data_IF_891601431197
#
_entry.id   IF_891601431197
#
_cell.length_a   1.000
_cell.length_b   1.000
_cell.length_c   1.000
_cell.angle_alpha   90.00
_cell.angle_beta   90.00
_cell.angle_gamma   90.00
#
_symmetry.space_group_name_H-M   'P 1'
#
loop_
_entity.id
_entity.type
_entity.pdbx_description
1 polymer ?
#
# COMPACT_ATOMS: atom_id res chain seq x y z
N UNK A 1 2.24 -11.98 -12.40
CA UNK A 1 1.49 -10.45 -12.66
C UNK A 1 -0.37 -10.76 -11.68
N UNK A 2 -0.15 -11.74 -11.49
CA UNK A 2 -2.02 -12.13 -11.28
C UNK A 2 -1.94 -11.99 -9.81
N UNK A 3 -0.67 -12.61 -8.79
CA UNK A 3 -0.24 -12.46 -7.89
C UNK A 3 -0.30 -10.79 -6.89
N UNK A 4 0.27 -9.72 -7.80
CA UNK A 4 0.40 -8.44 -6.88
C UNK A 4 -1.07 -8.10 -7.20
N UNK A 5 -1.82 -7.93 -8.54
CA UNK A 5 -3.49 -7.81 -8.57
C UNK A 5 -4.46 -8.22 -7.61
N UNK A 6 -4.33 -9.57 -7.37
CA UNK A 6 -4.90 -9.72 -6.10
C UNK A 6 -3.61 -8.96 -4.61
N UNK A 7 -3.02 -9.12 -4.57
CA UNK A 7 -2.98 -8.24 -3.20
C UNK A 7 -3.17 -7.43 -2.93
N UNK A 8 -2.88 -6.30 -4.52
CA UNK A 8 -3.99 -5.13 -4.00
C UNK A 8 -5.29 -5.06 -3.63
N UNK A 9 -5.63 -5.26 -4.41
CA UNK A 9 -7.53 -6.21 -4.38
C UNK A 9 -7.62 -5.87 -2.77
N UNK A 10 -7.02 -7.48 -2.55
CA UNK A 10 -7.00 -7.56 -0.79
C UNK A 10 -6.90 -6.03 -0.07
N UNK A 11 -5.94 -5.34 -0.56
CA UNK A 11 -5.42 -4.63 0.73
C UNK A 11 -6.48 -3.19 0.47
N UNK A 12 -6.68 -3.07 -0.51
CA UNK A 12 -7.99 -2.16 -0.80
C UNK A 12 -9.37 -2.73 -0.17
N UNK A 13 -9.63 -3.51 -0.20
CA UNK A 13 -10.84 -3.93 1.02
C UNK A 13 -10.78 -4.09 2.74
N UNK A 14 -9.03 -4.11 3.02
CA UNK A 14 -8.89 -3.78 4.32
C UNK A 14 -9.50 -2.61 4.70
N UNK A 15 -8.56 -1.56 3.62
CA UNK A 15 -8.67 -0.15 3.42
C UNK A 15 -9.90 -0.16 3.88
N UNK A 16 -10.92 -0.48 3.18
CA UNK A 16 -12.23 -0.04 2.90
C UNK A 16 -13.61 -0.58 4.19
N UNK A 17 -12.59 -1.75 4.73
CA UNK A 17 -13.73 -2.33 6.20
C UNK A 17 -13.07 -1.32 6.99
N UNK A 18 -12.18 -0.22 7.16
CA UNK A 18 -11.55 -0.01 8.07
C UNK A 18 -10.78 -0.53 9.26
N UNK A 19 -10.70 -1.78 8.68
CA UNK A 19 -9.61 -3.42 9.83
C UNK A 19 -8.32 -2.65 9.27
N UNK A 20 -7.40 -1.33 9.00
CA UNK A 20 -6.20 -0.99 8.85
C UNK A 20 -6.00 0.78 9.48
N UNK A 21 -5.15 0.47 10.12
CA UNK A 21 -4.95 1.96 10.80
C UNK A 21 -4.08 2.59 9.30
N UNK A 22 -4.59 3.22 8.86
CA UNK A 22 -3.77 4.34 7.66
C UNK A 22 -2.68 4.42 7.91
N UNK A 23 -1.68 4.22 7.27
CA UNK A 23 -0.39 5.01 7.65
C UNK A 23 -0.32 6.55 6.87
N UNK A 24 -0.13 7.60 7.59
CA UNK A 24 -0.55 8.49 6.65
C UNK A 24 1.63 9.31 6.06
N UNK A 25 1.18 9.72 4.99
CA UNK A 25 2.48 10.45 3.92
C UNK A 25 2.28 11.71 4.53
N UNK A 26 1.16 12.34 4.08
CA UNK A 26 1.15 13.86 4.25
C UNK A 26 -0.47 14.08 4.48
N UNK A 27 -0.85 15.15 4.53
CA UNK A 27 -1.68 15.92 4.51
C UNK A 27 -2.91 14.88 3.71
N UNK A 28 -3.88 14.59 4.26
CA UNK A 28 -4.68 13.97 3.31
C UNK A 28 -4.59 12.81 2.15
N UNK A 29 -2.87 12.21 1.96
CA UNK A 29 -2.29 11.31 1.74
C UNK A 29 -2.24 9.79 2.36
N UNK A 30 -2.33 8.73 2.04
CA UNK A 30 -1.81 7.64 3.12
C UNK A 30 -1.33 6.83 2.40
N UNK A 31 -0.48 5.73 2.57
CA UNK A 31 0.13 4.14 1.81
C UNK A 31 -0.01 3.61 2.64
N UNK A 32 -0.07 2.26 1.47
CA UNK A 32 -0.03 0.87 2.31
C UNK A 32 0.98 0.46 1.81
N UNK A 33 1.91 -0.71 2.52
CA UNK A 33 2.75 -1.55 1.62
C UNK A 33 1.98 -2.60 1.19
N UNK A 34 2.63 -3.14 -0.16
CA UNK A 34 1.36 -4.37 -1.11
C UNK A 34 2.64 -5.34 -1.40
N UNK A 35 2.15 -6.78 -1.40
CA UNK A 35 3.28 -7.72 -2.40
C UNK A 35 4.62 -7.94 -1.85
N UNK A 36 4.71 -8.17 -0.24
CA UNK A 36 5.75 -8.47 0.32
C UNK A 36 6.59 -7.02 0.56
N UNK A 37 5.65 -6.33 0.64
CA UNK A 37 6.12 -4.87 0.85
C UNK A 37 7.39 -4.47 0.23
N UNK A 38 7.05 -4.77 -1.70
CA UNK A 38 7.47 -4.59 -2.55
C UNK A 38 6.85 -3.01 -3.87
N UNK A 39 5.56 -2.97 -2.77
CA UNK A 39 4.78 -1.92 -3.74
C UNK A 39 4.57 -1.22 -2.52
N UNK A 40 4.51 0.06 -2.62
CA UNK A 40 3.84 1.49 -2.25
C UNK A 40 2.83 1.84 -2.95
N UNK A 41 1.78 1.80 -2.09
CA UNK A 41 0.68 2.22 -3.00
C UNK A 41 0.10 3.75 -2.14
N UNK A 42 0.48 4.99 -2.97
CA UNK A 42 -0.98 5.77 -2.15
C UNK A 42 -2.16 6.16 -2.76
N UNK A 43 -2.49 6.89 -1.34
CA UNK A 43 -4.45 6.87 -1.94
C UNK A 43 -4.76 7.96 -1.05
N UNK A 44 -5.81 8.61 -1.33
CA UNK A 44 -6.27 9.43 -0.52
C UNK A 44 -7.74 8.34 0.11
N UNK A 45 -8.42 9.03 1.02
CA UNK A 45 -10.23 8.79 1.39
C UNK A 45 -10.54 9.62 1.35
N UNK A 46 -12.28 9.78 1.08
CA UNK A 46 -13.19 10.55 1.27
C UNK A 46 -14.54 9.70 1.89
N UNK A 47 -15.38 10.47 1.56
CA UNK A 47 -16.51 9.69 2.55
C UNK A 47 -16.98 8.70 1.76
N UNK A 48 -17.04 9.06 0.22
CA UNK A 48 -17.69 7.46 -0.06
C UNK A 48 -16.64 6.59 -1.40
N UNK A 49 -15.24 7.00 -1.21
CA UNK A 49 -14.32 6.37 -1.64
C UNK A 49 -12.74 6.67 -1.51
N UNK A 50 -12.34 5.43 -1.91
CA UNK A 50 -10.33 5.86 -2.07
C UNK A 50 -9.89 5.93 -3.19
N UNK A 51 -9.50 6.71 -3.51
CA UNK A 51 -8.92 7.35 -4.90
C UNK A 51 -7.12 6.85 -4.32
N UNK A 52 -7.28 6.08 -5.81
CA UNK A 52 -5.28 5.60 -5.41
C UNK A 52 -4.58 6.38 -6.41
N UNK A 53 -3.78 7.19 -5.90
CA UNK A 53 -3.00 8.07 -6.56
C UNK A 53 -1.83 7.26 -7.60
N UNK A 54 -0.90 6.62 -7.00
CA UNK A 54 0.22 6.25 -7.63
C UNK A 54 1.04 4.76 -7.10
N UNK A 55 1.95 4.15 -7.51
CA UNK A 55 2.51 2.68 -7.32
C UNK A 55 3.89 2.93 -7.20
N UNK A 56 4.90 3.08 -5.97
CA UNK A 56 6.39 2.87 -6.06
C UNK A 56 6.64 1.67 -5.67
N UNK A 57 7.42 1.07 -6.74
CA UNK A 57 8.47 -0.34 -6.00
C UNK A 57 9.71 0.36 -4.75
N UNK A 58 9.22 -0.27 -3.85
CA UNK A 58 10.09 -0.48 -2.90
C UNK A 58 11.48 -0.87 -3.08
N UNK A 59 11.98 -0.46 -3.39
CA UNK A 59 13.29 -1.19 -3.69
C UNK A 59 14.38 -1.24 -2.44
N UNK A 60 14.23 -2.26 -1.41
CA UNK A 60 14.97 -2.72 -0.15
C UNK A 60 16.11 -2.85 -0.85
N UNK A 61 17.30 -2.48 -0.40
CA UNK A 61 18.91 -2.64 -0.41
C UNK A 61 19.10 -3.76 0.10
N UNK A 62 19.78 -4.68 -1.04
CA UNK A 62 19.47 -6.44 -1.08
C UNK A 62 20.90 -6.30 -0.26
N UNK A 63 21.47 -5.91 0.38
CA UNK A 63 22.92 -5.58 1.40
C UNK A 63 21.69 -5.58 2.51
N UNK A 64 21.04 -5.08 2.94
CA UNK A 64 20.10 -4.91 4.47
C UNK A 64 18.64 -5.76 4.38
N UNK A 65 18.95 -6.54 3.29
CA UNK A 65 17.89 -8.08 3.74
C UNK A 65 18.77 -9.17 3.92
N UNK A 66 20.14 -9.34 4.31
CA UNK A 66 20.86 -10.13 4.72
C UNK A 66 20.29 -10.45 6.46
N UNK A 67 19.32 -10.61 6.74
CA UNK A 67 19.19 -11.39 7.73
C UNK A 67 20.32 -11.90 8.67
N UNK A 68 20.15 -11.05 9.93
CA UNK A 68 21.16 -11.53 11.04
C UNK A 68 20.41 -12.60 12.01
#
# INVERSE_FOLDING_TARGET
METLKREINQELGNISSGLVKHQKYSDEIYFALVGKNNVKMFYTISEDEILVLDFFSVRKDPESLKLK
#
